data_IF_723801537029
#
_entry.id   IF_723801537029
#
_cell.length_a   1.000
_cell.length_b   1.000
_cell.length_c   1.000
_cell.angle_alpha   90.00
_cell.angle_beta   90.00
_cell.angle_gamma   90.00
#
_symmetry.space_group_name_H-M   'P 1'
#
loop_
_entity.id
_entity.type
_entity.pdbx_description
1 polymer ?
#
# COMPACT_ATOMS: atom_id res chain seq x y z
N UNK A 1 6.56 17.30 18.99
CA UNK A 1 5.47 16.18 19.22
C UNK A 1 5.14 15.32 17.70
N UNK A 2 5.68 14.45 18.12
CA UNK A 2 5.06 13.58 16.97
C UNK A 2 3.65 12.85 17.16
N UNK A 3 2.89 13.54 16.09
CA UNK A 3 1.69 13.11 15.52
C UNK A 3 1.76 12.19 15.13
N UNK A 4 0.92 10.35 15.74
CA UNK A 4 1.25 9.20 15.21
C UNK A 4 0.41 9.55 13.81
N UNK A 5 0.84 9.41 12.59
CA UNK A 5 -0.42 9.49 11.60
C UNK A 5 -0.97 7.92 11.40
N UNK A 6 -2.23 7.89 11.44
CA UNK A 6 -3.27 6.86 11.24
C UNK A 6 -3.48 6.73 9.11
N UNK A 7 -2.86 5.48 9.20
CA UNK A 7 -3.10 5.71 7.69
C UNK A 7 -4.28 4.81 7.56
N UNK A 8 -5.09 4.99 6.40
CA UNK A 8 -6.06 3.97 5.98
C UNK A 8 -5.66 2.89 5.33
N UNK A 9 -6.25 1.72 5.43
CA UNK A 9 -5.16 0.75 4.91
C UNK A 9 -6.71 -0.26 4.24
N UNK A 10 -6.94 -0.33 3.39
CA UNK A 10 -7.55 -1.62 2.80
C UNK A 10 -6.67 -2.32 2.09
N UNK A 11 -7.62 -3.90 2.30
CA UNK A 11 -6.89 -5.13 1.95
C UNK A 11 -7.92 -5.53 0.52
N UNK A 12 -7.11 -5.55 -0.32
CA UNK A 12 -7.28 -5.78 -1.79
C UNK A 12 -7.57 -7.71 -1.70
N UNK A 13 -6.53 -8.03 -1.52
CA UNK A 13 -6.13 -9.65 -1.78
C UNK A 13 -5.38 -10.19 -0.87
N UNK A 14 -5.92 -11.00 -0.40
CA UNK A 14 -5.02 -12.46 0.58
C UNK A 14 -5.13 -13.99 -0.36
N UNK A 15 -3.98 -14.44 -0.46
CA UNK A 15 -3.96 -16.13 -0.24
C UNK A 15 -2.25 -16.09 0.55
N UNK A 16 -2.76 -17.60 0.88
CA UNK A 16 -1.45 -18.21 1.71
C UNK A 16 0.01 -17.59 1.73
N UNK A 17 0.29 -17.18 0.43
CA UNK A 17 1.70 -16.23 0.41
C UNK A 17 1.57 -15.37 0.19
N UNK A 18 0.74 -14.69 -0.20
CA UNK A 18 0.44 -13.26 -1.09
C UNK A 18 -0.47 -12.29 -0.19
N UNK A 19 -0.25 -11.32 0.01
CA UNK A 19 -1.32 -10.13 0.67
C UNK A 19 -0.90 -9.21 -0.08
N UNK A 20 -2.16 -8.25 -0.75
CA UNK A 20 -1.91 -6.84 -1.27
C UNK A 20 -2.81 -5.59 -0.56
N UNK A 21 -1.85 -4.57 -0.61
CA UNK A 21 -2.94 -3.87 0.58
C UNK A 21 -2.89 -2.31 -0.32
N UNK A 22 -4.24 -1.50 -0.13
CA UNK A 22 -4.19 0.07 -0.65
C UNK A 22 -4.04 0.77 0.72
N UNK A 23 -2.88 1.54 0.81
CA UNK A 23 -2.62 2.38 1.65
C UNK A 23 -3.03 3.89 1.42
N UNK A 24 -3.77 4.34 1.62
CA UNK A 24 -4.20 6.42 1.77
C UNK A 24 -3.15 6.52 3.02
N UNK A 25 -2.41 7.86 2.57
CA UNK A 25 -1.87 9.16 3.17
C UNK A 25 -2.91 9.68 3.93
N UNK A 26 -3.81 10.19 4.78
CA UNK A 26 -4.42 10.94 5.15
C UNK A 26 -4.52 12.65 4.70
N UNK A 27 -2.97 12.92 5.08
CA UNK A 27 -2.76 14.19 4.64
C UNK A 27 -2.79 14.62 3.37
N UNK A 28 -1.79 13.45 2.59
CA UNK A 28 -1.65 13.62 1.05
C UNK A 28 -2.64 13.40 0.30
N UNK A 29 -3.43 12.45 0.30
CA UNK A 29 -4.58 11.59 0.07
C UNK A 29 -4.13 10.65 -0.87
N UNK A 30 -2.48 10.83 -1.03
CA UNK A 30 -1.43 9.75 -2.39
C UNK A 30 -1.97 8.39 -1.65
N UNK A 31 -2.19 7.61 -2.76
CA UNK A 31 -2.40 5.77 -2.43
C UNK A 31 -1.40 5.22 -2.51
N UNK A 32 -1.24 4.07 -2.46
CA UNK A 32 0.02 3.35 -2.23
C UNK A 32 0.00 1.76 -2.44
N UNK A 33 0.35 0.94 -2.96
CA UNK A 33 0.23 -0.65 -3.33
C UNK A 33 1.18 -1.05 -2.02
N UNK A 34 0.89 -1.94 -0.97
CA UNK A 34 1.74 -2.29 -0.55
C UNK A 34 1.49 -3.86 -0.80
N UNK A 35 2.53 -4.86 -1.22
CA UNK A 35 2.52 -6.46 -1.15
C UNK A 35 3.37 -7.09 -0.67
N UNK A 36 2.77 -8.22 0.27
CA UNK A 36 3.72 -8.97 1.29
C UNK A 36 3.51 -10.23 0.53
N UNK A 37 4.58 -10.69 0.06
CA UNK A 37 5.19 -12.02 -0.28
C UNK A 37 5.66 -12.81 0.99
N UNK A 38 5.75 -14.10 1.33
CA UNK A 38 5.68 -15.09 2.18
C UNK A 38 5.92 -16.03 1.63
N UNK A 39 7.37 -16.49 1.62
CA UNK A 39 7.94 -17.56 1.19
C UNK A 39 9.12 -18.77 2.16
N UNK A 40 9.42 -19.56 1.92
CA UNK A 40 10.34 -20.39 2.57
C UNK A 40 11.54 -20.17 2.79
N UNK A 41 11.97 -18.98 2.15
CA UNK A 41 13.05 -17.91 2.97
C UNK A 41 12.78 -17.08 3.59
N UNK A 42 11.32 -16.76 3.85
CA UNK A 42 10.90 -15.31 4.38
C UNK A 42 10.28 -14.55 4.18
N UNK A 43 10.12 -13.09 4.24
CA UNK A 43 8.60 -12.36 3.89
C UNK A 43 9.58 -11.00 3.20
N UNK A 44 8.90 -10.82 2.08
CA UNK A 44 9.25 -9.74 1.02
C UNK A 44 8.15 -8.26 1.13
N UNK A 45 8.74 -7.35 1.61
CA UNK A 45 7.62 -6.44 1.22
C UNK A 45 7.64 -5.02 0.10
N UNK A 46 7.07 -4.85 -0.86
CA UNK A 46 7.34 -3.90 -1.41
C UNK A 46 6.11 -2.60 -1.44
N UNK A 47 6.31 -1.43 -1.57
CA UNK A 47 5.38 -0.30 -1.23
C UNK A 47 6.08 0.65 -2.74
N UNK A 48 4.50 0.46 -3.00
CA UNK A 48 5.15 1.71 -4.48
C UNK A 48 3.82 2.57 -4.80
N UNK A 49 3.94 4.01 -4.80
CA UNK A 49 2.90 4.67 -5.44
C UNK A 49 1.56 4.02 -6.35
N UNK A 50 0.26 4.27 -6.19
CA UNK A 50 -0.56 3.93 -7.03
C UNK A 50 -0.54 4.99 -8.22
N UNK A 51 -0.40 4.62 -9.61
CA UNK A 51 -0.38 5.62 -10.77
C UNK A 51 -1.22 5.30 -11.27
N UNK A 52 -1.80 6.19 -12.21
CA UNK A 52 -2.69 6.52 -12.88
C UNK A 52 -2.32 5.83 -14.38
N UNK A 53 -3.21 5.48 -15.17
CA UNK A 53 -2.98 4.85 -16.62
C UNK A 53 -1.46 5.93 -17.41
N UNK A 54 -1.56 7.06 -17.29
CA UNK A 54 -0.48 8.08 -17.83
C UNK A 54 0.57 7.98 -16.90
N UNK A 55 0.92 7.35 -15.89
CA UNK A 55 2.05 7.10 -15.26
C UNK A 55 2.11 8.63 -13.92
N UNK A 56 1.02 9.43 -14.24
CA UNK A 56 1.03 10.31 -12.72
C UNK A 56 0.17 9.70 -11.46
N UNK A 57 0.48 9.98 -10.43
CA UNK A 57 0.23 9.53 -9.23
C UNK A 57 -1.07 9.71 -8.61
N UNK A 58 -1.80 8.59 -8.48
CA UNK A 58 -3.14 8.60 -8.11
C UNK A 58 -3.30 8.92 -6.84
N UNK A 59 -4.68 9.67 -6.40
CA UNK A 59 -5.17 10.30 -4.97
C UNK A 59 -6.18 9.81 -4.39
N UNK A 60 -6.66 9.79 -3.77
CA UNK A 60 -8.34 9.10 -2.92
C UNK A 60 -8.83 10.15 -3.09
N UNK A 61 -9.82 10.52 -3.92
CA UNK A 61 -10.84 11.57 -3.99
C UNK A 61 -11.79 11.80 -2.66
#
# INVERSE_FOLDING_TARGET
MTTNTEFTVEKVYKKSTNEIFIITDPETQVQYIQTIVTGASGKSVALTPRLEPDGSIHYKE
#
